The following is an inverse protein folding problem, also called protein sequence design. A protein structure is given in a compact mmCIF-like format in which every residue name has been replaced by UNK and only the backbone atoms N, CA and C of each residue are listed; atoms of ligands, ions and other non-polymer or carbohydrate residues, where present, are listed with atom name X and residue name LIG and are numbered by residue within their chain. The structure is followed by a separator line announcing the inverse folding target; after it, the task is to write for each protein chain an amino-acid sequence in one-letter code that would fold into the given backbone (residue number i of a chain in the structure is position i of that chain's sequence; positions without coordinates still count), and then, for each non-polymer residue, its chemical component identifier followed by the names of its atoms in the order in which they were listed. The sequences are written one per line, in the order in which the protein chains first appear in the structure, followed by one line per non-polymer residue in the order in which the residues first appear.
data_IF_614125559545
#
_entry.id   IF_614125559545
#
_cell.length_a   1.000
_cell.length_b   1.000
_cell.length_c   1.000
_cell.angle_alpha   90.00
_cell.angle_beta   90.00
_cell.angle_gamma   90.00
#
_symmetry.space_group_name_H-M   'P 1'
#
loop_
_entity.id
_entity.type
_entity.pdbx_description
1 polymer ?
#
# COMPACT_ATOMS: atom_id res chain seq x y z
N UNK A 1 -9.97 13.12 -21.01
CA UNK A 1 -9.33 12.70 -19.92
C UNK A 1 -7.78 12.56 -19.88
N UNK A 2 -7.36 13.48 -18.48
CA UNK A 2 -6.05 13.36 -18.45
C UNK A 2 -5.59 12.46 -17.08
N UNK A 3 -4.93 11.69 -17.33
CA UNK A 3 -4.55 11.08 -15.61
C UNK A 3 -3.12 10.89 -15.30
N UNK A 4 -2.96 11.22 -14.21
CA UNK A 4 -1.92 11.49 -13.71
C UNK A 4 -1.47 10.33 -12.72
N UNK A 5 -0.04 9.96 -13.17
CA UNK A 5 0.83 8.82 -12.40
C UNK A 5 0.36 7.52 -13.35
N UNK A 6 1.51 6.41 -13.54
CA UNK A 6 1.14 5.52 -13.64
C UNK A 6 1.61 4.11 -13.55
N UNK A 7 0.88 3.80 -12.02
CA UNK A 7 0.59 3.18 -11.15
C UNK A 7 -0.38 2.34 -11.27
N UNK A 8 -0.84 1.11 -10.88
CA UNK A 8 -2.16 0.59 -10.57
C UNK A 8 -3.11 1.25 -10.73
N UNK A 9 -3.74 2.10 -10.26
CA UNK A 9 -5.07 3.08 -10.70
C UNK A 9 -4.99 3.56 -11.55
N UNK A 10 -3.87 4.62 -11.99
CA UNK A 10 -3.31 5.08 -13.40
C UNK A 10 -3.63 4.40 -14.55
N UNK A 11 -3.12 3.04 -14.80
CA UNK A 11 -3.00 2.42 -15.84
C UNK A 11 -4.33 1.30 -15.99
N UNK A 12 -5.35 1.32 -15.07
CA UNK A 12 -6.78 0.92 -14.72
C UNK A 12 -7.40 1.92 -15.26
N UNK A 13 -7.46 3.11 -14.60
CA UNK A 13 -8.53 4.34 -15.10
C UNK A 13 -8.09 4.54 -16.64
N UNK A 14 -6.79 4.73 -17.04
CA UNK A 14 -6.52 4.65 -18.72
C UNK A 14 -7.32 3.36 -19.68
N UNK A 15 -7.22 2.36 -18.94
CA UNK A 15 -7.65 0.91 -20.03
C UNK A 15 -8.93 1.05 -20.20
N UNK A 16 -9.95 1.53 -19.10
CA UNK A 16 -11.07 1.73 -18.60
C UNK A 16 -11.21 2.61 -19.77
N UNK A 17 -11.17 4.02 -19.49
CA UNK A 17 -11.28 5.08 -20.54
C UNK A 17 -11.15 4.64 -21.83
N UNK A 18 -10.44 3.67 -22.17
CA UNK A 18 -10.19 3.49 -23.48
C UNK A 18 -10.92 2.08 -24.16
N UNK A 19 -11.53 1.65 -23.07
CA UNK A 19 -12.74 0.39 -23.72
C UNK A 19 -14.36 1.22 -24.11
N UNK A 20 -14.45 2.34 -22.68
CA UNK A 20 -15.26 3.17 -22.99
C UNK A 20 -15.70 4.34 -24.55
N UNK A 21 -14.21 4.08 -25.06
CA UNK A 21 -14.41 4.62 -26.61
C UNK A 21 -13.48 6.30 -26.28
N UNK A 22 -12.74 6.24 -25.32
CA UNK A 22 -11.95 7.81 -25.01
C UNK A 22 -10.93 7.95 -25.07
N UNK A 23 -10.09 8.90 -25.32
CA UNK A 23 -8.29 9.05 -25.50
C UNK A 23 -8.25 9.21 -24.28
N UNK A 24 -7.30 8.57 -23.49
CA UNK A 24 -6.92 9.02 -22.46
C UNK A 24 -5.12 9.62 -22.73
N UNK A 25 -4.90 10.37 -22.12
CA UNK A 25 -3.36 10.83 -21.48
C UNK A 25 -2.52 10.61 -20.04
N UNK A 26 -2.02 9.76 -20.19
CA UNK A 26 -1.24 9.01 -18.95
C UNK A 26 0.28 10.43 -18.73
N UNK A 27 0.34 10.89 -18.00
CA UNK A 27 1.44 11.53 -17.54
C UNK A 27 1.84 11.03 -16.13
N UNK A 28 3.41 10.01 -16.60
CA UNK A 28 4.48 9.63 -15.28
C UNK A 28 5.62 10.89 -14.86
N UNK A 29 5.55 11.06 -13.80
CA UNK A 29 6.79 11.58 -13.05
C UNK A 29 7.88 11.30 -13.57
N UNK A 30 7.82 9.49 -12.70
CA UNK A 30 9.29 8.92 -12.99
C UNK A 30 9.72 8.68 -14.28
N UNK A 31 10.54 7.37 -14.19
CA UNK A 31 11.08 7.02 -15.80
C UNK A 31 10.63 5.78 -16.30
N UNK A 32 9.60 5.33 -15.42
CA UNK A 32 9.27 3.77 -15.63
C UNK A 32 7.64 3.62 -15.41
N UNK A 33 6.73 3.06 -15.59
CA UNK A 33 5.27 2.56 -15.57
C UNK A 33 5.39 1.38 -14.18
N UNK A 34 4.41 1.54 -13.45
CA UNK A 34 3.96 0.71 -12.47
C UNK A 34 3.64 0.74 -10.82
N UNK A 35 4.80 1.89 -10.78
CA UNK A 35 4.99 2.82 -9.27
C UNK A 35 5.11 1.65 -8.24
N UNK A 36 4.34 1.62 -6.86
CA UNK A 36 4.51 0.59 -6.47
C UNK A 36 4.04 -0.86 -6.64
N UNK A 37 3.27 -0.84 -7.52
CA UNK A 37 2.96 -1.82 -7.82
C UNK A 37 3.84 -2.85 -8.32
N UNK A 38 4.87 -2.71 -9.25
CA UNK A 38 5.72 -2.89 -9.66
C UNK A 38 6.45 -3.69 -8.96
N UNK A 39 6.82 -2.61 -7.18
CA UNK A 39 8.00 -3.36 -6.53
C UNK A 39 6.95 -4.18 -4.79
N UNK A 40 6.20 -4.59 -5.69
CA UNK A 40 4.84 -5.36 -4.79
C UNK A 40 5.34 -7.18 -5.01
N UNK A 41 4.38 -7.46 -4.06
CA UNK A 41 4.11 -9.13 -4.23
C UNK A 41 3.31 -9.43 -4.83
N UNK A 42 2.50 -8.53 -5.50
CA UNK A 42 1.92 -8.72 -6.81
C UNK A 42 0.42 -9.46 -6.41
N UNK A 43 0.07 -9.15 -4.99
CA UNK A 43 -0.91 -9.72 -4.39
C UNK A 43 -2.13 -8.63 -4.11
N UNK A 44 -3.06 -9.42 -5.52
CA UNK A 44 -4.48 -8.08 -5.17
C UNK A 44 -5.70 -9.55 -4.56
N UNK A 45 -6.50 -8.85 -3.75
CA UNK A 45 -6.83 -9.08 -2.55
C UNK A 45 -8.13 -8.38 -1.94
N UNK A 46 -9.53 -9.06 -1.69
CA UNK A 46 -9.85 -8.73 -0.58
C UNK A 46 -10.22 -9.79 0.43
N UNK A 47 -11.08 -8.90 1.70
CA UNK A 47 -11.70 -9.84 2.84
C UNK A 47 -13.07 -11.17 2.00
N UNK A 48 -12.97 -12.22 2.70
CA UNK A 48 -14.16 -12.83 2.27
C UNK A 48 -15.38 -12.89 2.39
N UNK A 49 -15.59 -11.89 3.53
CA UNK A 49 -16.94 -11.04 3.52
C UNK A 49 -16.45 -9.39 4.09
N UNK A 50 -17.72 -8.77 3.78
CA UNK A 50 -17.84 -7.28 3.92
C UNK A 50 -17.71 -7.20 5.64
N UNK A 51 -18.19 -8.00 5.92
CA UNK A 51 -18.52 -8.16 7.45
C UNK A 51 -16.80 -8.05 8.21
N UNK A 52 -16.06 -8.74 7.79
CA UNK A 52 -14.55 -9.28 7.69
C UNK A 52 -13.96 -7.84 7.86
N UNK A 53 -14.50 -7.65 6.43
CA UNK A 53 -13.43 -6.26 5.79
C UNK A 53 -13.63 -4.98 6.88
N UNK A 54 -15.30 -4.75 7.20
CA UNK A 54 -15.51 -3.69 8.61
C UNK A 54 -14.67 -4.23 10.04
N UNK A 55 -14.55 -5.32 10.08
CA UNK A 55 -14.11 -5.69 11.42
C UNK A 55 -12.28 -5.40 11.61
N UNK A 56 -11.83 -5.76 10.58
CA UNK A 56 -10.64 -5.57 10.33
C UNK A 56 -10.11 -4.06 10.20
N UNK A 57 -11.18 -3.18 9.23
CA UNK A 57 -11.12 -1.83 8.99
C UNK A 57 -12.22 -1.35 9.35
N UNK A 58 -12.38 -0.86 10.80
CA UNK A 58 -13.56 -0.50 11.49
C UNK A 58 -13.34 1.32 11.25
N UNK A 59 -12.54 1.78 11.09
CA UNK A 59 -12.62 3.48 10.31
C UNK A 59 -12.65 3.80 8.78
N UNK A 60 -12.99 2.60 8.23
CA UNK A 60 -13.02 3.15 7.13
C UNK A 60 -14.49 3.11 6.89
N UNK A 61 -14.69 4.08 5.23
CA UNK A 61 -16.08 4.71 5.04
C UNK A 61 -16.76 3.45 4.08
N UNK A 62 -17.90 3.00 4.83
CA UNK A 62 -18.69 1.68 4.26
C UNK A 62 -19.24 1.93 3.16
N UNK A 63 -19.24 2.67 2.36
CA UNK A 63 -19.88 3.05 0.57
C UNK A 63 -18.34 2.27 0.06
N UNK A 64 -17.22 3.09 0.81
CA UNK A 64 -16.02 3.07 -0.48
C UNK A 64 -15.47 1.14 -0.07
N UNK A 65 -15.71 0.64 0.85
CA UNK A 65 -15.42 -0.61 0.91
C UNK A 65 -16.64 -2.01 0.49
N UNK A 66 -17.39 -1.40 0.60
CA UNK A 66 -18.43 -2.15 -0.23
C UNK A 66 -18.54 -2.01 -1.66
N UNK A 67 -18.21 -0.96 -2.29
CA UNK A 67 -17.33 -0.96 -4.08
C UNK A 67 -16.32 -1.52 -3.68
N UNK A 68 -15.43 -1.57 -3.12
CA UNK A 68 -14.20 -2.59 -3.62
C UNK A 68 -14.49 -3.85 -3.24
N UNK A 69 -15.10 -3.98 -2.27
CA UNK A 69 -15.20 -5.46 -1.89
C UNK A 69 -16.09 -6.28 -2.98
N UNK A 70 -17.37 -5.76 -3.54
CA UNK A 70 -18.48 -6.26 -4.59
C UNK A 70 -17.54 -5.99 -5.91
N UNK A 71 -16.75 -4.90 -5.94
CA UNK A 71 -16.52 -5.03 -7.67
C UNK A 71 -14.87 -5.90 -7.99
N UNK A 72 -13.90 -6.08 -6.89
CA UNK A 72 -12.68 -6.87 -7.29
C UNK A 72 -12.81 -8.01 -8.08
N UNK A 73 -13.85 -8.81 -7.71
CA UNK A 73 -13.41 -10.28 -8.44
C UNK A 73 -13.61 -9.95 -10.07
N UNK A 74 -14.63 -9.19 -10.36
CA UNK A 74 -14.39 -8.50 -12.36
C UNK A 74 -13.43 -8.25 -12.48
N UNK A 75 -12.32 -7.06 -11.56
CA UNK A 75 -11.22 -6.53 -11.62
C UNK A 75 -10.41 -7.60 -11.61
N UNK A 76 -10.61 -8.59 -11.26
CA UNK A 76 -9.31 -9.49 -11.11
C UNK A 76 -9.29 -10.72 -12.37
N UNK A 77 -10.87 -11.13 -12.96
CA UNK A 77 -11.03 -11.99 -14.23
C UNK A 77 -10.71 -10.53 -15.51
N UNK A 78 -10.50 -9.43 -15.39
CA UNK A 78 -9.97 -8.85 -16.11
C UNK A 78 -8.74 -8.38 -16.04
N UNK A 79 -8.14 -8.38 -15.26
CA UNK A 79 -6.42 -8.45 -15.05
C UNK A 79 -6.10 -9.59 -16.10
N UNK A 80 -6.89 -11.07 -15.67
CA UNK A 80 -6.42 -11.94 -16.50
C UNK A 80 -6.70 -12.18 -17.76
N UNK A 81 -8.05 -11.37 -18.44
CA UNK A 81 -8.23 -11.40 -19.77
C UNK A 81 -7.50 -10.57 -20.79
N UNK A 82 -6.49 -9.24 -19.83
CA UNK A 82 -5.95 -8.62 -20.71
C UNK A 82 -4.29 -9.35 -20.63
N UNK A 83 -4.18 -10.73 -20.00
CA UNK A 83 -2.95 -11.45 -20.14
C UNK A 83 -2.02 -10.90 -19.34
N UNK A 84 -2.22 -10.92 -17.52
CA UNK A 84 -1.79 -10.50 -16.53
C UNK A 84 -1.55 -11.79 -16.05
N UNK A 85 -0.24 -11.75 -15.83
CA UNK A 85 0.45 -13.51 -15.25
C UNK A 85 -0.02 -13.83 -14.45
N UNK A 86 -0.61 -14.83 -13.74
CA UNK A 86 -1.02 -15.75 -12.69
C UNK A 86 -0.24 -16.51 -11.97
N UNK A 87 0.30 -16.24 -10.62
CA UNK A 87 1.32 -17.05 -9.95
C UNK A 87 0.50 -18.07 -9.47
N UNK A 88 -0.71 -17.33 -8.46
CA UNK A 88 -0.97 -18.34 -7.37
C UNK A 88 -2.73 -17.43 -7.28
N UNK A 89 -3.69 -18.33 -6.83
CA UNK A 89 -4.97 -17.93 -6.21
C UNK A 89 -4.88 -18.29 -4.64
N UNK A 90 -3.68 -18.04 -3.83
CA UNK A 90 -4.17 -17.94 -2.51
C UNK A 90 -2.76 -16.80 -1.85
N UNK A 91 -3.66 -16.22 -1.16
CA UNK A 91 -2.95 -15.10 -0.16
C UNK A 91 -2.15 -15.14 0.59
N UNK A 92 -2.54 -16.40 1.10
CA UNK A 92 -1.80 -17.14 2.22
C UNK A 92 -2.46 -16.02 3.98
N UNK A 93 -3.23 -15.62 3.75
CA UNK A 93 -4.08 -15.42 4.63
C UNK A 93 -5.72 -15.63 4.57
N UNK A 94 -6.00 -16.98 5.56
CA UNK A 94 -7.35 -17.40 5.45
C UNK A 94 -8.74 -16.40 5.72
N UNK A 95 -8.64 -15.09 5.93
CA UNK A 95 -9.44 -14.31 5.77
C UNK A 95 -9.88 -13.17 4.65
N UNK A 96 -8.85 -13.65 3.79
CA UNK A 96 -8.99 -13.26 2.16
C UNK A 96 -8.99 -13.98 1.10
N UNK A 97 -9.71 -13.72 0.64
CA UNK A 97 -9.19 -14.51 -1.25
C UNK A 97 -8.73 -13.34 -2.61
N UNK A 98 -7.97 -13.68 -3.12
CA UNK A 98 -7.82 -12.99 -4.32
C UNK A 98 -6.29 -13.98 -4.90
N UNK A 99 -6.08 -12.98 -6.23
CA UNK A 99 -5.13 -13.45 -6.81
C UNK A 99 -3.35 -12.69 -7.10
N UNK A 100 -2.92 -13.62 -6.81
CA UNK A 100 -1.31 -13.17 -6.64
C UNK A 100 -0.17 -13.01 -8.70
N UNK A 101 -0.68 -12.21 -8.80
CA UNK A 101 0.52 -11.59 -10.39
C UNK A 101 1.87 -11.86 -10.18
N UNK A 102 2.27 -11.77 -11.27
CA UNK A 102 4.11 -11.55 -11.51
C UNK A 102 3.67 -9.91 -11.57
N UNK A 103 4.14 -8.79 -10.78
CA UNK A 103 4.80 -7.53 -10.72
C UNK A 103 4.53 -7.22 -11.94
N UNK A 104 6.12 -7.62 -12.81
CA UNK A 104 6.35 -7.41 -13.99
C UNK A 104 5.21 -7.23 -14.67
N UNK A 105 4.78 -9.26 -15.59
CA UNK A 105 4.03 -8.98 -16.19
C UNK A 105 2.39 -8.33 -16.70
N UNK A 106 2.06 -8.14 -15.16
CA UNK A 106 0.64 -6.96 -14.42
C UNK A 106 1.07 -6.00 -15.45
N UNK A 107 2.27 -5.49 -14.76
CA UNK A 107 2.96 -3.81 -15.55
C UNK A 107 2.60 -3.79 -16.77
N UNK A 108 3.14 -4.81 -17.26
CA UNK A 108 3.42 -4.70 -18.46
C UNK A 108 1.91 -4.72 -18.83
N UNK A 109 0.91 -6.03 -18.61
CA UNK A 109 -0.33 -6.17 -19.51
C UNK A 109 -1.07 -4.97 -19.17
N UNK A 110 -1.27 -4.36 -18.13
CA UNK A 110 -1.73 -2.88 -18.29
C UNK A 110 -1.06 -1.86 -18.66
N UNK A 111 0.28 -1.66 -18.84
CA UNK A 111 0.36 -0.30 -19.64
C UNK A 111 0.28 -0.74 -21.59
N UNK A 112 0.21 -2.32 -21.31
CA UNK A 112 -0.55 -2.64 -23.33
C UNK A 112 -2.10 -2.19 -23.23
N UNK A 113 -2.68 -2.65 -22.16
CA UNK A 113 -4.30 -1.98 -22.24
C UNK A 113 -4.21 -0.61 -22.17
N UNK A 114 -3.27 0.29 -21.16
CA UNK A 114 -4.16 2.09 -20.90
C UNK A 114 -3.64 2.35 -22.23
N UNK A 115 -2.43 1.95 -23.56
CA UNK A 115 -1.90 2.72 -24.55
C UNK A 115 -0.34 3.62 -24.01
N UNK A 116 -0.39 4.82 -24.59
CA UNK A 116 0.60 5.81 -24.42
C UNK A 116 0.66 6.37 -23.45
N UNK A 117 1.84 5.70 -22.50
CA UNK A 117 2.15 6.68 -21.33
C UNK A 117 3.43 8.00 -21.70
N UNK A 118 3.39 9.11 -21.24
CA UNK A 118 4.83 9.95 -20.98
C UNK A 118 5.29 10.34 -19.98
N UNK A 119 6.68 9.75 -19.88
CA UNK A 119 7.36 9.64 -18.65
C UNK A 119 8.25 11.02 -18.69
N UNK A 120 8.65 11.66 -17.30
CA UNK A 120 9.44 12.65 -17.25
C UNK A 120 8.36 13.99 -16.65
N UNK A 121 7.04 13.36 -16.49
CA UNK A 121 6.25 14.43 -17.04
C UNK A 121 5.23 14.55 -15.32
N UNK A 122 5.37 15.39 -14.62
CA UNK A 122 4.14 15.66 -13.45
C UNK A 122 2.91 15.81 -14.06
N UNK A 123 1.89 15.18 -13.20
CA UNK A 123 0.92 15.19 -14.11
C UNK A 123 -0.12 16.24 -13.67
N UNK A 124 0.32 16.73 -12.83
CA UNK A 124 -0.50 17.49 -11.78
C UNK A 124 -0.54 19.36 -12.10
N UNK A 125 0.32 19.46 -13.00
CA UNK A 125 1.04 21.00 -13.50
C UNK A 125 -0.54 21.11 -14.49
N UNK A 126 -1.09 22.47 -14.46
CA UNK A 126 -1.71 22.83 -15.42
C UNK A 126 -0.98 23.41 -16.94
N UNK A 127 -1.43 23.13 -17.79
CA UNK A 127 -0.82 23.22 -19.50
C UNK A 127 -1.34 22.68 -20.67
N UNK A 128 -2.30 22.86 -21.23
CA UNK A 128 -2.68 22.29 -22.37
C UNK A 128 -3.33 21.19 -22.39
N UNK A 129 -3.98 20.34 -21.18
CA UNK A 129 -5.06 19.48 -21.38
C UNK A 129 -6.65 19.76 -21.42
N UNK A 130 -7.46 19.37 -22.34
CA UNK A 130 -8.78 20.01 -23.04
C UNK A 130 -9.62 19.88 -21.64
N UNK A 131 -10.38 20.57 -21.54
CA UNK A 131 -10.91 21.05 -19.77
C UNK A 131 -12.12 20.03 -18.98
N UNK A 132 -11.65 18.82 -19.29
CA UNK A 132 -12.99 17.74 -18.97
C UNK A 132 -12.63 17.18 -17.99
N UNK A 133 -11.18 16.28 -17.30
CA UNK A 133 -10.83 15.22 -16.59
C UNK A 133 -9.89 14.98 -15.95
N UNK A 134 -9.54 15.74 -14.65
CA UNK A 134 -8.33 14.92 -14.28
C UNK A 134 -8.29 13.25 -13.24
N UNK A 135 -7.66 12.61 -13.48
CA UNK A 135 -7.60 11.48 -12.43
C UNK A 135 -5.94 11.42 -11.74
N UNK A 136 -6.96 11.95 -10.62
CA UNK A 136 -5.58 11.81 -9.75
C UNK A 136 -4.59 10.51 -9.34
N UNK A 137 -3.31 9.69 -9.72
CA UNK A 137 -3.31 8.46 -9.39
C UNK A 137 -1.98 8.16 -9.24
N UNK A 138 -1.28 9.53 -8.60
CA UNK A 138 0.11 9.89 -7.92
C UNK A 138 0.99 8.72 -7.29
N UNK A 139 -0.24 8.61 -5.99
CA UNK A 139 0.68 7.12 -5.45
C UNK A 139 0.63 7.62 -3.72
N UNK A 140 0.14 8.82 -3.04
CA UNK A 140 -0.03 8.73 -1.99
C UNK A 140 1.30 9.75 -1.87
N UNK A 141 1.76 9.63 -0.42
CA UNK A 141 2.65 11.28 0.11
C UNK A 141 4.02 9.87 1.00
N UNK A 142 4.40 9.14 0.56
CA UNK A 142 4.99 7.94 1.53
C UNK A 142 6.56 8.75 1.29
N UNK A 143 6.98 9.21 -0.35
CA UNK A 143 8.24 9.55 -0.61
C UNK A 143 8.01 10.83 -0.18
N UNK A 144 7.61 11.84 0.39
CA UNK A 144 7.68 13.34 0.94
C UNK A 144 7.92 12.95 2.50
N UNK A 145 8.96 13.41 3.30
CA UNK A 145 9.56 13.59 4.54
C UNK A 145 8.90 14.41 5.44
N UNK A 146 8.31 15.43 4.45
CA UNK A 146 7.95 17.08 5.31
C UNK A 146 6.10 16.46 5.43
N UNK A 147 5.86 16.27 4.27
CA UNK A 147 4.26 15.10 4.15
C UNK A 147 3.96 13.74 5.67
N UNK A 148 5.20 13.18 5.43
CA UNK A 148 4.93 12.18 6.54
C UNK A 148 4.97 12.49 7.87
N UNK A 149 6.11 13.54 7.77
CA UNK A 149 5.86 14.23 9.16
C UNK A 149 5.23 15.20 10.05
N UNK A 150 4.48 15.80 9.01
CA UNK A 150 3.05 16.51 9.55
C UNK A 150 1.65 15.76 9.66
N UNK A 151 1.73 14.33 9.03
CA UNK A 151 0.40 13.80 8.55
C UNK A 151 1.42 12.41 9.94
N UNK A 152 1.71 11.64 9.57
CA UNK A 152 1.92 10.51 10.49
C UNK A 152 2.81 10.58 11.65
N UNK A 153 3.27 12.30 11.87
CA UNK A 153 3.41 12.47 13.20
C UNK A 153 4.93 11.72 13.69
N UNK A 154 5.33 11.75 14.78
CA UNK A 154 6.76 10.81 15.13
C UNK A 154 7.24 9.41 14.93
N UNK A 155 6.91 8.88 13.95
CA UNK A 155 6.98 8.10 13.33
C UNK A 155 8.32 8.05 12.50
N UNK A 156 9.56 8.60 13.34
CA UNK A 156 10.55 8.83 13.12
C UNK A 156 11.85 8.04 13.10
N UNK A 157 12.76 7.88 12.42
CA UNK A 157 12.99 8.08 10.96
C UNK A 157 11.95 6.79 10.28
N UNK A 158 11.07 6.88 9.37
CA UNK A 158 10.75 6.12 8.45
C UNK A 158 11.76 5.30 7.38
N UNK A 159 12.01 4.22 7.07
CA UNK A 159 12.38 3.84 5.90
C UNK A 159 11.41 3.83 4.50
N UNK A 160 11.85 4.27 3.86
CA UNK A 160 10.94 4.19 2.42
C UNK A 160 10.75 3.09 1.80
N UNK A 161 9.64 2.11 1.97
CA UNK A 161 9.36 0.65 1.00
C UNK A 161 8.73 1.02 -0.04
N UNK A 162 8.71 1.92 -0.91
CA UNK A 162 8.19 2.19 -2.35
C UNK A 162 8.65 2.74 -2.99
N UNK A 163 7.46 2.97 -4.20
CA UNK A 163 8.15 4.16 -5.42
C UNK A 163 8.77 5.82 -5.00
N UNK A 164 9.80 5.98 -4.80
CA UNK A 164 10.13 7.32 -4.19
C UNK A 164 9.65 8.60 -5.29
N UNK A 165 8.63 8.40 -6.44
CA UNK A 165 8.39 9.36 -6.94
C UNK A 165 6.86 9.85 -6.07
N UNK A 166 6.45 8.88 -5.42
CA UNK A 166 4.86 9.34 -4.57
C UNK A 166 4.95 9.93 -3.65
N UNK A 167 5.45 11.63 -3.72
CA UNK A 167 5.72 12.67 -3.06
C UNK A 167 4.72 13.24 -2.50
N UNK A 168 3.16 13.19 -2.76
CA UNK A 168 2.07 13.90 -2.39
C UNK A 168 1.30 14.98 -3.50
N UNK A 169 1.66 14.45 -5.10
CA UNK A 169 1.22 15.79 -6.13
C UNK A 169 0.03 15.56 -6.29
N UNK A 170 -0.38 14.28 -6.29
CA UNK A 170 -2.01 14.29 -6.39
C UNK A 170 -2.52 15.03 -4.94
N UNK A 171 -2.37 14.92 -3.46
CA UNK A 171 -3.16 15.50 -2.52
C UNK A 171 -2.41 17.18 -2.47
N UNK A 172 -1.30 17.66 -2.88
CA UNK A 172 -1.34 18.68 -2.69
C UNK A 172 -2.33 19.69 -3.97
N UNK A 173 -2.41 18.77 -5.07
CA UNK A 173 -3.12 19.55 -6.45
C UNK A 173 -4.67 18.77 -6.07
N UNK A 174 -5.32 18.11 -4.99
CA UNK A 174 -6.77 18.21 -4.48
C UNK A 174 -6.73 19.47 -3.70
N UNK A 175 -5.74 19.71 -2.36
CA UNK A 175 -5.87 21.11 -1.46
C UNK A 175 -6.47 21.89 -1.92
N UNK A 176 -5.25 22.29 -3.08
CA UNK A 176 -5.13 23.59 -3.95
C UNK A 176 -6.55 23.93 -4.56
N UNK A 177 -7.53 22.65 -5.01
CA UNK A 177 -8.42 22.80 -5.42
C UNK A 177 -9.84 23.00 -4.58
N UNK A 178 -9.68 22.61 -3.30
CA UNK A 178 -10.61 22.96 -1.95
C UNK A 178 -10.97 21.56 -1.78
N UNK A 179 -10.48 20.45 -1.99
CA UNK A 179 -10.34 18.93 -2.04
C UNK A 179 -10.39 18.18 -0.39
N UNK A 180 -11.46 17.88 0.00
CA UNK A 180 -11.25 17.59 1.47
C UNK A 180 -10.62 16.52 1.60
N UNK A 181 -9.88 16.11 3.12
CA UNK A 181 -9.01 14.83 3.57
C UNK A 181 -10.08 14.17 4.49
N UNK A 182 -9.14 12.67 4.02
CA UNK A 182 -10.28 11.13 4.76
C UNK A 182 -9.68 10.96 6.29
N UNK A 183 -10.19 10.44 6.73
CA UNK A 183 -9.62 10.05 8.22
C UNK A 183 -8.28 8.74 7.70
N UNK A 184 -7.34 8.68 9.08
CA UNK A 184 -6.30 7.68 8.60
C UNK A 184 -5.16 8.69 8.18
N UNK A 185 -4.86 9.87 7.78
CA UNK A 185 -3.75 10.36 7.83
C UNK A 185 -2.45 10.31 8.29
N UNK A 186 -3.15 10.13 9.87
CA UNK A 186 -1.79 9.37 10.48
C UNK A 186 -1.40 8.25 10.19
N UNK A 187 -2.26 7.22 9.84
CA UNK A 187 -1.66 5.71 9.09
C UNK A 187 -1.08 5.08 8.10
N UNK A 188 -0.39 4.53 8.24
CA UNK A 188 0.10 4.25 7.02
C UNK A 188 0.40 2.91 7.06
N UNK A 189 0.48 1.89 5.78
CA UNK A 189 0.86 0.17 5.77
C UNK A 189 2.41 0.55 5.31
N UNK A 190 3.10 -0.40 6.04
CA UNK A 190 4.38 -1.02 5.93
C UNK A 190 4.70 -2.43 6.27
N UNK A 191 5.81 -2.25 6.64
CA UNK A 191 6.67 -3.70 6.87
C UNK A 191 7.38 -3.34 7.67
N UNK A 192 7.71 -3.85 9.00
CA UNK A 192 9.25 -4.33 9.61
C UNK A 192 9.86 -4.51 8.98
N UNK A 193 11.13 -3.89 8.55
CA UNK A 193 12.22 -4.64 7.33
C UNK A 193 13.37 -4.98 8.51
N UNK A 194 14.51 -5.82 7.85
CA UNK A 194 15.43 -6.29 8.85
C UNK A 194 16.81 -4.50 8.33
N UNK A 195 17.15 -4.58 9.66
CA UNK A 195 17.89 -3.02 9.88
C UNK A 195 18.87 -2.79 9.38
N UNK A 196 19.03 -2.71 8.06
CA UNK A 196 20.28 -2.59 6.66
C UNK A 196 19.67 -1.57 5.85
N UNK A 197 20.76 -0.87 5.21
CA UNK A 197 20.02 -0.29 3.95
C UNK A 197 19.52 -1.36 2.73
N UNK A 198 18.63 -0.74 2.07
CA UNK A 198 17.88 -1.37 1.08
C UNK A 198 17.41 -0.90 0.27
N UNK A 199 17.38 -1.75 -1.25
CA UNK A 199 16.78 -1.30 -2.32
C UNK A 199 15.62 -1.48 -2.29
N UNK A 200 15.11 -1.49 -3.74
CA UNK A 200 14.05 -1.95 -4.06
C UNK A 200 13.62 -3.61 -4.64
N UNK A 201 15.11 -4.02 -4.96
CA UNK A 201 15.07 -5.50 -5.20
C UNK A 201 14.63 -6.26 -3.76
N UNK A 202 15.57 -5.80 -2.49
CA UNK A 202 15.20 -6.38 -1.16
C UNK A 202 13.68 -6.07 -0.88
N UNK A 203 12.68 -5.13 -1.29
CA UNK A 203 11.33 -4.83 -0.35
C UNK A 203 10.53 -5.99 0.08
N UNK A 204 10.65 -7.37 -0.90
CA UNK A 204 9.85 -8.39 -0.45
C UNK A 204 10.94 -9.44 0.35
N UNK A 205 11.82 -9.46 0.56
CA UNK A 205 13.28 -10.53 0.44
C UNK A 205 13.44 -9.98 2.20
N UNK A 206 13.98 -8.66 2.35
CA UNK A 206 14.21 -8.29 3.35
C UNK A 206 12.40 -7.79 4.62
N UNK A 207 11.48 -8.14 4.14
CA UNK A 207 10.64 -7.83 5.01
C UNK A 207 10.21 -9.07 5.93
N UNK A 208 10.36 -8.70 7.11
CA UNK A 208 10.00 -9.33 8.49
C UNK A 208 8.43 -9.47 8.79
N UNK A 209 8.08 -10.95 7.65
CA UNK A 209 6.87 -10.95 8.12
C UNK A 209 6.25 -11.97 9.22
N UNK A 210 6.64 -12.13 9.94
CA UNK A 210 6.94 -13.23 11.03
C UNK A 210 6.56 -12.49 12.59
N UNK A 211 6.32 -11.33 12.93
CA UNK A 211 6.42 -10.77 14.27
C UNK A 211 5.14 -11.07 14.56
N UNK A 212 4.21 -11.44 14.36
CA UNK A 212 3.01 -12.18 15.25
C UNK A 212 3.31 -13.67 15.95
N UNK A 213 5.09 -14.06 15.50
CA UNK A 213 5.25 -15.29 16.20
C UNK A 213 6.60 -14.74 17.61
N UNK A 214 6.75 -13.68 17.00
CA UNK A 214 8.02 -13.12 17.86
C UNK A 214 7.66 -12.69 19.13
N UNK A 215 8.60 -12.24 20.65
CA UNK A 215 8.23 -11.16 21.29
C UNK A 215 9.17 -10.26 20.91
N UNK A 216 8.50 -8.92 20.83
CA UNK A 216 8.43 -7.58 20.38
C UNK A 216 9.38 -6.68 21.49
N UNK A 217 10.49 -6.26 21.52
CA UNK A 217 11.17 -5.28 22.18
C UNK A 217 11.41 -3.92 21.66
N UNK A 218 11.96 -3.22 22.25
CA UNK A 218 12.23 -1.59 22.12
C UNK A 218 13.66 -1.90 22.51
N UNK A 219 14.71 -1.41 22.29
CA UNK A 219 16.58 -1.31 22.65
C UNK A 219 16.45 -0.86 23.71
N UNK A 220 15.88 -1.02 24.45
CA UNK A 220 15.88 -0.30 25.95
C UNK A 220 15.16 -1.86 26.89
N UNK A 221 14.85 -2.93 26.06
CA UNK A 221 14.18 -4.15 26.91
C UNK A 221 12.83 -4.22 27.35
N UNK A 222 12.33 -3.60 26.74
CA UNK A 222 10.40 -2.94 27.02
C UNK A 222 9.80 -3.58 26.01
N UNK A 223 8.96 -4.61 26.03
CA UNK A 223 8.09 -5.68 25.18
C UNK A 223 7.05 -4.57 25.18
N UNK A 224 6.94 -3.92 23.85
CA UNK A 224 5.99 -2.81 23.48
C UNK A 224 4.50 -3.69 22.66
N UNK A 225 4.33 -5.10 22.41
CA UNK A 225 3.12 -5.56 21.80
C UNK A 225 3.36 -7.10 22.76
N UNK A 226 2.20 -7.29 22.43
CA UNK A 226 1.72 -8.63 22.58
C UNK A 226 1.59 -9.29 21.55
N UNK A 227 2.62 -10.40 20.75
CA UNK A 227 2.83 -11.08 19.44
C UNK A 227 1.35 -11.83 19.43
N UNK A 228 0.08 -11.96 20.94
CA UNK A 228 -1.07 -12.70 20.06
C UNK A 228 -2.23 -11.85 19.41
N UNK A 229 -1.88 -10.32 20.03
CA UNK A 229 -2.43 -9.36 19.72
C UNK A 229 -2.63 -9.02 18.03
N UNK A 230 -1.18 -9.46 17.41
CA UNK A 230 -0.58 -8.58 16.04
C UNK A 230 -1.95 -9.16 15.43
N UNK A 231 -1.88 -8.14 13.95
CA UNK A 231 -3.00 -8.63 12.78
C UNK A 231 -2.52 -10.10 11.92
N UNK A 232 -2.61 -10.63 11.08
CA UNK A 232 -2.29 -10.85 10.03
C UNK A 232 -1.63 -10.07 9.16
N UNK A 233 -2.25 -8.68 8.59
CA UNK A 233 -1.41 -7.72 8.06
C UNK A 233 -0.11 -7.27 8.86
N UNK A 234 0.07 -7.41 10.27
CA UNK A 234 1.22 -6.64 10.63
C UNK A 234 1.01 -5.12 10.55
N UNK A 235 0.22 -4.66 10.03
CA UNK A 235 0.19 -3.11 9.91
C UNK A 235 0.08 -2.24 11.79
N UNK A 236 -0.68 -2.56 12.55
CA UNK A 236 -0.39 -2.47 13.89
C UNK A 236 1.15 -3.03 14.31
N UNK A 237 1.39 -3.97 14.28
CA UNK A 237 3.04 -3.89 14.46
C UNK A 237 3.97 -2.86 13.89
N UNK A 238 3.89 -2.76 12.70
CA UNK A 238 4.65 -1.75 11.88
C UNK A 238 4.46 -0.46 12.64
N UNK A 239 3.30 -0.15 12.77
CA UNK A 239 2.85 1.66 13.61
C UNK A 239 3.54 1.25 15.20
N UNK A 240 3.15 0.36 15.27
CA UNK A 240 3.98 0.38 17.24
C UNK A 240 5.64 0.77 16.88
N UNK A 241 6.06 -0.26 15.87
CA UNK A 241 7.30 -0.16 15.95
C UNK A 241 8.17 1.47 15.24
N UNK A 242 6.98 2.25 14.67
CA UNK A 242 7.10 3.40 14.01
C UNK A 242 7.45 4.43 15.32
N UNK A 243 6.85 4.18 16.41
CA UNK A 243 6.56 5.10 17.46
C UNK A 243 7.89 4.77 18.41
N UNK A 244 8.65 3.29 18.74
CA UNK A 244 9.47 3.25 19.07
C UNK A 244 11.14 4.15 18.69
N UNK A 245 11.82 4.07 19.78
CA UNK A 245 13.21 4.83 19.30
C UNK A 245 13.98 4.63 18.05
N UNK A 246 13.95 5.30 17.22
CA UNK A 246 14.80 5.87 16.19
C UNK A 246 13.67 4.45 15.02
N UNK A 247 12.50 4.30 15.53
CA UNK A 247 11.66 3.89 14.83
C UNK A 247 12.22 1.91 14.46
N UNK A 248 12.74 1.43 15.27
CA UNK A 248 12.99 -0.07 15.54
C UNK A 248 12.60 -0.89 16.48
N UNK A 249 12.90 -2.62 16.10
CA UNK A 249 12.36 -3.13 17.05
C UNK A 249 13.49 -4.47 17.02
N UNK A 250 13.49 -5.04 18.30
CA UNK A 250 13.89 -6.63 18.13
C UNK A 250 12.53 -7.70 18.50
N UNK A 251 12.86 -8.71 17.25
CA UNK A 251 12.14 -9.51 17.17
C UNK A 251 12.65 -10.93 18.05
N UNK A 252 12.44 -11.50 18.88
CA UNK A 252 12.70 -12.10 19.83
C UNK A 252 12.19 -13.91 19.68
N UNK A 253 13.10 -14.19 19.37
CA UNK A 253 12.43 -15.98 18.49
C UNK A 253 12.56 -17.16 19.70
N UNK A 254 11.79 -17.83 20.08
CA UNK A 254 12.29 -19.25 20.63
C UNK A 254 12.09 -20.34 19.67
N UNK A 255 12.17 -21.89 19.90
CA UNK A 255 12.50 -23.06 19.45
C UNK A 255 10.75 -23.36 18.57
N UNK A 256 9.74 -23.20 19.32
CA UNK A 256 8.49 -23.03 18.68
C UNK A 256 8.26 -21.35 17.66
N UNK A 257 8.20 -20.73 17.68
CA UNK A 257 8.43 -19.51 17.00
C UNK A 257 9.20 -20.10 15.92
N UNK A 258 10.00 -20.42 15.80
CA UNK A 258 11.02 -21.08 15.01
C UNK A 258 10.38 -21.82 13.81
N UNK A 259 9.46 -22.90 14.03
CA UNK A 259 9.27 -23.46 13.47
C UNK A 259 7.47 -23.47 13.09
N UNK A 260 7.47 -22.18 13.07
CA UNK A 260 5.90 -21.62 12.68
C UNK A 260 6.19 -21.06 10.88
N UNK A 261 5.28 -21.15 10.23
CA UNK A 261 5.32 -21.05 9.09
C UNK A 261 4.34 -19.73 8.04
N UNK A 262 5.27 -18.91 7.63
CA UNK A 262 4.91 -18.15 6.68
C UNK A 262 5.04 -18.40 5.57
N UNK A 263 3.18 -18.85 4.63
CA UNK A 263 3.18 -19.57 3.09
C UNK A 263 4.06 -20.86 3.39
N UNK A 264 4.85 -20.62 2.40
CA UNK A 264 5.73 -21.64 2.23
C UNK A 264 7.01 -21.98 2.66
N UNK A 265 7.35 -21.01 3.54
CA UNK A 265 8.38 -20.89 4.00
C UNK A 265 8.64 -21.08 5.74
N UNK A 266 9.30 -21.64 6.42
CA UNK A 266 9.29 -21.87 7.86
C UNK A 266 10.16 -20.85 8.52
N UNK A 267 9.65 -20.28 9.56
CA UNK A 267 10.43 -18.56 9.94
C UNK A 267 11.97 -19.33 10.16
N UNK A 268 12.51 -19.96 10.55
CA UNK A 268 13.84 -20.36 10.81
C UNK A 268 14.27 -20.09 9.24
N UNK A 269 14.33 -20.65 8.33
CA UNK A 269 14.50 -20.23 7.15
C UNK A 269 14.57 -18.68 6.90
N UNK A 270 13.70 -17.79 7.06
CA UNK A 270 13.65 -16.63 6.65
C UNK A 270 14.77 -16.34 7.69
N UNK A 271 14.19 -15.87 9.05
CA UNK A 271 15.67 -16.05 9.82
C UNK A 271 17.25 -16.20 9.61
N UNK A 272 17.36 -17.09 9.62
CA UNK A 272 18.42 -17.84 8.64
C UNK A 272 19.24 -17.10 7.80
N UNK A 273 18.60 -16.20 6.69
CA UNK A 273 18.66 -15.52 5.76
C UNK A 273 18.80 -14.35 5.73
N UNK A 274 18.43 -13.41 7.29
CA UNK A 274 18.26 -12.66 7.63
C UNK A 274 20.07 -11.77 7.93
N UNK A 275 20.34 -10.45 7.62
CA UNK A 275 21.53 -10.19 8.05
C UNK A 275 21.49 -9.00 9.14
N UNK A 276 20.67 -9.48 10.26
CA UNK A 276 20.47 -8.49 11.37
C UNK A 276 20.30 -9.46 12.12
N UNK A 277 20.28 -10.88 11.86
CA UNK A 277 20.40 -11.95 13.09
C UNK A 277 21.62 -11.73 13.92
N UNK A 278 21.03 -11.94 15.49
CA UNK A 278 21.87 -11.77 16.57
C UNK A 278 21.58 -13.11 17.26
N UNK A 279 22.65 -13.18 18.22
CA UNK A 279 22.10 -14.21 19.28
C UNK A 279 22.07 -13.41 20.45
N UNK A 280 21.10 -14.62 21.28
CA UNK A 280 20.31 -13.67 22.88
C UNK A 280 21.09 -12.87 23.46
N UNK A 281 22.58 -13.42 23.64
CA UNK A 281 23.62 -13.04 24.58
C UNK A 281 24.24 -11.11 24.05
N UNK A 282 23.73 -10.84 22.69
CA UNK A 282 24.38 -9.89 21.83
C UNK A 282 22.97 -8.63 22.16
N UNK A 283 22.38 -9.12 22.49
CA UNK A 283 21.07 -8.02 22.70
C UNK A 283 21.58 -6.91 23.20
N UNK A 284 20.81 -5.49 23.38
CA UNK A 284 21.45 -4.69 24.21
C UNK A 284 20.64 -4.38 25.41
N UNK A 285 20.09 -5.61 25.70
CA UNK A 285 18.92 -5.69 27.25
C UNK A 285 19.22 -7.25 27.76
N UNK A 286 18.62 -7.50 28.94
CA UNK A 286 18.28 -9.39 29.25
C UNK A 286 17.59 -9.76 28.57
N UNK A 287 18.08 -10.72 27.47
CA UNK A 287 17.41 -11.84 26.78
C UNK A 287 16.10 -12.58 27.63
N UNK A 288 15.10 -12.72 27.23
CA UNK A 288 13.90 -14.00 27.44
C UNK A 288 14.73 -15.19 27.48
N UNK A 289 14.07 -15.78 28.76
CA UNK A 289 14.70 -16.85 28.92
C UNK A 289 14.78 -17.95 28.15
N UNK A 290 14.04 -18.30 27.10
CA UNK A 290 13.48 -19.28 25.74
C UNK A 290 14.15 -18.79 24.68
N UNK A 291 14.85 -17.43 24.77
CA UNK A 291 15.03 -16.77 23.42
C UNK A 291 16.26 -18.53 22.88
N UNK A 292 16.25 -17.94 21.90
CA UNK A 292 16.69 -18.84 20.78
C UNK A 292 18.04 -18.23 19.69
N UNK A 293 16.93 -16.91 19.18
CA UNK A 293 18.00 -15.85 17.94
C UNK A 293 16.84 -14.86 18.55
N UNK A 294 17.45 -13.53 18.11
CA UNK A 294 16.97 -11.90 17.62
C UNK A 294 17.03 -11.72 16.38
N UNK A 295 16.36 -10.89 16.05
CA UNK A 295 16.21 -10.20 14.80
C UNK A 295 16.53 -8.37 14.94
N UNK A 296 16.78 -7.73 14.34
CA UNK A 296 16.86 -6.29 14.51
C UNK A 296 16.31 -5.98 13.53
N UNK A 297 14.88 -5.16 13.32
CA UNK A 297 13.84 -4.70 12.64
C UNK A 297 14.30 -3.25 12.23
N UNK A 298 13.70 -2.70 11.50
CA UNK A 298 13.68 -0.71 11.33
C UNK A 298 11.69 -0.90 10.75
N UNK A 299 11.24 0.08 11.03
CA UNK A 299 10.33 0.37 10.86
C UNK A 299 9.87 1.11 9.04
N UNK A 300 9.29 0.52 8.08
CA UNK A 300 9.24 1.13 7.03
C UNK A 300 7.99 1.72 6.17
N UNK A 301 7.44 2.28 5.57
CA UNK A 301 6.34 2.56 5.28
C UNK A 301 6.47 2.46 3.61
N UNK A 302 5.13 1.71 3.15
CA UNK A 302 4.81 1.33 1.63
C UNK A 302 3.66 2.42 0.49
N UNK A 303 2.58 2.81 1.36
CA UNK A 303 1.78 3.73 1.19
C UNK A 303 1.22 4.55 2.62
N UNK A 304 0.19 5.65 2.31
CA UNK A 304 -0.32 5.97 3.37
C UNK A 304 -1.82 5.63 2.94
N UNK A 305 -2.71 5.57 4.52
CA UNK A 305 -3.73 4.97 4.28
C UNK A 305 -5.12 5.79 3.94
N UNK A 306 -4.56 7.06 4.99
CA UNK A 306 -5.73 8.36 4.57
C UNK A 306 -4.98 9.43 3.07
N UNK A 307 -5.97 9.99 2.46
CA UNK A 307 -5.93 10.52 1.14
C UNK A 307 -6.66 12.04 1.29
N UNK A 308 -7.07 11.83 0.11
CA UNK A 308 -8.41 12.48 -0.64
C UNK A 308 -9.43 11.96 -0.01
N UNK A 309 -10.72 12.83 -0.06
CA UNK A 309 -11.83 12.13 0.53
C UNK A 309 -12.39 12.30 -1.09
N UNK A 310 -13.33 10.80 -1.14
CA UNK A 310 -13.64 10.64 -2.38
C UNK A 310 -15.22 9.29 -1.85
N UNK A 311 -16.22 9.65 -2.87
CA UNK A 311 -17.13 9.53 -3.21
C UNK A 311 -17.52 7.55 -4.01
N UNK A 312 -18.12 6.86 -3.77
CA UNK A 312 -17.93 5.76 -4.84
C UNK A 312 -17.60 5.53 -5.89
N UNK A 313 -17.94 7.11 -6.44
CA UNK A 313 -17.56 7.48 -8.27
C UNK A 313 -16.16 7.50 -8.92
N UNK A 314 -15.68 7.58 -7.20
CA UNK A 314 -14.01 7.92 -7.35
C UNK A 314 -13.69 9.55 -7.93
N UNK A 315 -15.19 10.36 -7.51
CA UNK A 315 -15.05 12.11 -7.51
C UNK A 315 -14.14 12.81 -6.67
N UNK A 316 -13.31 13.25 -6.23
CA UNK A 316 -12.72 14.23 -5.21
C UNK A 316 -14.15 14.94 -4.51
N UNK A 317 -14.17 15.08 -3.55
CA UNK A 317 -15.03 15.59 -2.39
C UNK A 317 -14.07 17.00 -1.71
N UNK A 318 -15.01 17.83 -1.75
CA UNK A 318 -14.66 19.27 -0.84
C UNK A 318 -14.74 18.83 0.54
N UNK A 319 -14.64 19.75 1.74
CA UNK A 319 -14.94 19.93 3.23
C UNK A 319 -16.30 19.30 3.51
N UNK A 320 -17.21 20.25 2.28
CA UNK A 320 -18.80 20.09 3.24
C UNK A 320 -19.27 18.69 2.26
N UNK A 321 -18.37 17.80 1.32
CA UNK A 321 -18.69 16.27 1.27
C UNK A 321 -19.31 16.46 -0.31
N UNK A 322 -18.88 17.96 -1.11
CA UNK A 322 -19.52 17.44 -2.52
C UNK A 322 -18.80 17.77 -3.47
N UNK A 323 -19.06 16.88 -4.63
CA UNK A 323 -17.98 16.55 -5.68
C UNK A 323 -16.91 17.87 -6.14
N UNK A 324 -15.79 17.73 -6.43
CA UNK A 324 -15.46 18.66 -7.22
C UNK A 324 -15.60 18.93 -8.50
N UNK A 325 -15.80 19.47 -9.30
CA UNK A 325 -15.90 19.30 -10.75
C UNK A 325 -14.89 18.45 -11.94
N UNK A 326 -15.35 17.98 -12.25
CA UNK A 326 -13.93 17.42 -13.79
C UNK A 326 -12.68 16.65 -12.44
N UNK A 327 -12.76 16.76 -11.16
CA UNK A 327 -11.78 15.81 -10.23
C UNK A 327 -11.90 14.89 -9.86
N UNK A 328 -11.04 13.81 -10.05
CA UNK A 328 -11.44 12.32 -9.79
C UNK A 328 -9.58 11.85 -9.22
N UNK A 329 -9.95 10.57 -8.09
CA UNK A 329 -8.66 10.70 -7.72
C UNK A 329 -8.94 8.96 -7.16
N UNK A 330 -7.61 8.31 -7.24
CA UNK A 330 -7.50 6.74 -7.36
C UNK A 330 -6.21 6.22 -6.53
N UNK A 331 -6.47 4.85 -6.16
CA UNK A 331 -5.15 4.50 -5.44
C UNK A 331 -4.80 4.64 -4.29
N UNK A 332 -3.72 5.18 -3.64
CA UNK A 332 -3.46 5.72 -2.26
C UNK A 332 -3.27 7.06 -2.51
N UNK A 333 -3.89 8.11 -3.58
CA UNK A 333 -3.85 9.46 -3.46
C UNK A 333 -5.32 9.15 -2.55
N UNK A 334 -5.60 8.43 -2.98
CA UNK A 334 -7.51 8.23 -1.37
C UNK A 334 -7.06 7.69 -0.63
N UNK A 335 -8.02 8.07 0.38
CA UNK A 335 -8.30 7.55 2.07
C UNK A 335 -9.36 7.51 2.14
N UNK A 336 -9.48 6.43 3.64
CA UNK A 336 -11.09 6.67 3.84
C UNK A 336 -11.56 5.05 3.72
N UNK A 337 -10.19 4.39 2.93
CA UNK A 337 -10.88 2.34 2.74
C UNK A 337 -10.43 1.69 3.65
N UNK A 338 -9.42 2.04 4.66
CA UNK A 338 -8.74 0.67 5.51
C UNK A 338 -8.14 1.39 6.58
N UNK A 339 -8.99 2.35 7.44
CA UNK A 339 -8.76 3.06 8.73
C UNK A 339 -8.97 2.44 9.62
N UNK A 340 -7.73 2.52 10.37
CA UNK A 340 -7.99 0.99 11.39
C UNK A 340 -7.55 -0.30 11.29
N UNK A 341 -6.74 -0.41 10.37
CA UNK A 341 -6.94 -1.52 9.51
C UNK A 341 -5.58 -1.46 8.02
N UNK A 342 -5.86 -2.93 7.66
CA UNK A 342 -5.38 -2.67 6.11
C UNK A 342 -6.08 -3.21 5.28
N UNK A 343 -6.54 -2.79 4.21
CA UNK A 343 -7.13 -3.63 2.58
C UNK A 343 -5.88 -3.72 1.37
N UNK A 344 -6.17 -4.51 0.76
CA UNK A 344 -5.07 -4.59 -0.49
C UNK A 344 -5.27 -3.25 -0.94
N UNK A 345 -4.15 -2.35 -1.08
CA UNK A 345 -3.84 -0.93 -1.81
C UNK A 345 -4.08 -1.19 -3.22
N UNK A 346 -3.59 -2.48 -4.17
CA UNK A 346 -3.91 -2.93 -5.29
C UNK A 346 -5.31 -3.03 -5.63
N UNK A 347 -5.97 -3.85 -4.54
CA UNK A 347 -7.31 -3.57 -4.65
C UNK A 347 -7.97 -2.53 -5.05
N UNK A 348 -7.80 -1.22 -4.27
CA UNK A 348 -8.55 -0.21 -4.11
C UNK A 348 -7.79 0.38 -5.57
N UNK A 349 -6.58 0.29 -5.52
CA UNK A 349 -6.41 1.01 -6.85
C UNK A 349 -7.01 0.47 -8.40
N UNK A 350 -7.02 -0.95 -8.19
CA UNK A 350 -7.92 -1.40 -9.62
C UNK A 350 -9.23 -0.71 -9.80
N UNK A 351 -10.05 -0.82 -8.24
CA UNK A 351 -11.27 -0.96 -8.57
C UNK A 351 -12.01 0.87 -8.84
N UNK A 352 -11.24 1.55 -7.86
CA UNK A 352 -11.67 3.14 -7.54
C UNK A 352 -10.74 3.70 -9.45
N UNK A 353 -9.59 3.30 -10.27
CA UNK A 353 -9.04 3.83 -11.37
C UNK A 353 -10.43 3.28 -12.42
N UNK A 354 -10.78 2.37 -12.31
CA UNK A 354 -12.03 1.97 -13.17
C UNK A 354 -13.09 2.33 -13.24
N UNK A 355 -13.29 2.81 -11.75
CA UNK A 355 -14.53 3.87 -11.11
C UNK A 355 -14.36 5.17 -11.69
N UNK A 356 -13.18 5.90 -11.51
CA UNK A 356 -12.69 7.23 -11.78
C UNK A 356 -13.08 7.26 -13.75
N UNK A 357 -11.99 6.21 -14.16
CA UNK A 357 -12.64 6.49 -16.04
C UNK A 357 -14.65 6.00 -16.58
N UNK A 358 -14.97 5.71 -15.33
CA UNK A 358 -16.21 5.22 -15.83
C UNK A 358 -17.37 6.43 -15.56
N UNK A 359 -16.71 7.21 -14.40
CA UNK A 359 -17.06 8.71 -14.28
C UNK A 359 -17.13 9.64 -14.59
N UNK A 360 -15.81 9.82 -15.58
CA UNK A 360 -15.51 10.55 -16.06
C UNK A 360 -15.75 10.63 -17.60
N UNK A 361 -16.40 9.36 -17.86
CA UNK A 361 -16.54 9.16 -19.59
C UNK A 361 -17.87 9.20 -19.83
N UNK A 362 -19.17 9.63 -18.56
CA UNK A 362 -20.25 9.72 -18.29
C UNK A 362 -20.85 11.03 -18.32
#
# INVERSE_FOLDING_TARGET
MLIAGAGMAGLCAAARARELGAVPVVLEKGSRPGGSMLLSSGVVWRYRSIDEFRTQCPGGDPRLQELVHGRLDEGLEWLEAIGAPVVARETGNPLTTGVRFDPQGLTEALTRAAGEVRFGRPGTRPGNVPDDSLVLATGGFQGDPELVERFVGPARPLRLRANPWSTGDGLRHGLEHGAGLSEGLDEFYGRNMADVDFGEPDFVPLAQVYGRFARIFNDLGEEFVDHNEVSWSEIDLVQATAHQPKARAWYVLDEEALGERVRERAVREIVAETPTRTEPADLPFTAPERAVVAVRVAAAITHTIGGLRVDPQARVLDDGGEPIDGLYAAGADTGGISVGGYASGLASALVLGRAAAESAAS
#
